data_IF_709807223989
#
_entry.id   IF_709807223989
#
_cell.length_a   1.000
_cell.length_b   1.000
_cell.length_c   1.000
_cell.angle_alpha   90.00
_cell.angle_beta   90.00
_cell.angle_gamma   90.00
#
_symmetry.space_group_name_H-M   'P 1'
#
loop_
_entity.id
_entity.type
_entity.pdbx_description
1 polymer ?
#
# COMPACT_ATOMS: atom_id res chain seq x y z
N UNK A 1 1.91 29.22 -10.06
CA UNK A 1 0.74 29.50 -9.79
C UNK A 1 0.82 30.08 -8.55
N UNK A 2 0.37 31.46 -8.04
CA UNK A 2 0.57 31.42 -6.83
C UNK A 2 -0.06 30.89 -5.67
N UNK A 3 0.39 29.93 -4.87
CA UNK A 3 0.41 29.09 -3.63
C UNK A 3 -0.34 29.89 -2.25
N UNK A 4 -1.15 30.15 -2.48
CA UNK A 4 -2.42 30.36 -0.95
C UNK A 4 -1.64 29.85 -0.08
N UNK A 5 -1.26 30.76 1.16
CA UNK A 5 -0.76 29.76 2.18
C UNK A 5 -2.00 29.24 2.98
N UNK A 6 -2.25 28.06 2.63
CA UNK A 6 -2.97 27.52 3.48
C UNK A 6 -2.17 27.18 4.69
N UNK A 7 -3.38 27.05 5.85
CA UNK A 7 -2.59 26.79 7.24
C UNK A 7 -2.76 25.08 7.57
N UNK A 8 -2.25 24.75 8.81
CA UNK A 8 -2.24 23.37 8.90
C UNK A 8 -3.63 23.33 8.97
N UNK A 9 -4.84 23.72 9.82
CA UNK A 9 -6.18 23.20 10.32
C UNK A 9 -6.80 23.12 9.02
N UNK A 10 -6.77 24.66 8.02
CA UNK A 10 -7.60 24.43 6.68
C UNK A 10 -6.83 22.80 5.91
N UNK A 11 -5.72 22.71 5.95
CA UNK A 11 -4.91 21.64 5.52
C UNK A 11 -5.85 19.94 5.99
N UNK A 12 -6.03 20.09 7.15
CA UNK A 12 -6.63 19.05 7.84
C UNK A 12 -7.86 19.08 7.03
N UNK A 13 -8.69 20.26 6.86
CA UNK A 13 -9.96 20.11 6.25
C UNK A 13 -9.93 19.33 5.61
N UNK A 14 -9.36 20.18 4.55
CA UNK A 14 -9.33 19.70 2.79
C UNK A 14 -9.36 17.77 3.16
N UNK A 15 -8.26 17.53 4.11
CA UNK A 15 -8.37 15.98 3.85
C UNK A 15 -9.13 15.59 4.20
N UNK A 16 -9.96 15.85 5.44
CA UNK A 16 -11.43 15.26 5.65
C UNK A 16 -12.33 15.33 5.00
N UNK A 17 -12.64 16.74 3.80
CA UNK A 17 -13.26 16.42 2.59
C UNK A 17 -13.07 15.29 2.11
N UNK A 18 -11.67 15.12 1.30
CA UNK A 18 -11.81 14.25 0.41
C UNK A 18 -11.99 12.67 0.97
N UNK A 19 -11.50 12.53 2.20
CA UNK A 19 -12.09 10.64 2.86
C UNK A 19 -13.75 11.05 3.08
N UNK A 20 -14.17 12.41 2.88
CA UNK A 20 -15.57 12.46 3.51
C UNK A 20 -16.24 12.27 1.91
N UNK A 21 -15.78 12.65 0.68
CA UNK A 21 -15.99 12.55 -0.36
C UNK A 21 -15.79 11.35 -1.44
N UNK A 22 -14.87 10.61 -0.61
CA UNK A 22 -14.41 9.02 -1.02
C UNK A 22 -15.76 8.26 -0.65
N UNK A 23 -15.71 8.37 0.71
CA UNK A 23 -16.47 7.45 1.73
C UNK A 23 -18.65 7.81 0.85
N UNK A 24 -18.53 8.80 0.55
CA UNK A 24 -20.30 9.20 -0.18
C UNK A 24 -19.91 8.67 -1.83
N UNK A 25 -18.76 8.64 -2.83
CA UNK A 25 -18.34 8.06 -3.49
C UNK A 25 -18.66 6.42 -3.57
N UNK A 26 -18.35 5.73 -2.64
CA UNK A 26 -18.07 4.63 -2.40
C UNK A 26 -16.45 3.54 -2.96
N UNK A 27 -15.38 4.86 -2.90
CA UNK A 27 -14.20 5.03 -4.15
C UNK A 27 -13.31 4.56 -2.80
N UNK A 28 -12.37 3.82 -3.12
CA UNK A 28 -11.00 3.73 -2.03
C UNK A 28 -10.24 5.07 -1.75
N UNK A 29 -9.93 5.80 -0.97
CA UNK A 29 -9.40 6.95 -0.80
C UNK A 29 -7.76 6.40 -1.30
N UNK A 30 -7.12 6.44 -2.01
CA UNK A 30 -5.71 6.47 -2.57
C UNK A 30 -5.05 8.08 -2.18
N UNK A 31 -3.67 7.31 -2.15
CA UNK A 31 -2.87 8.78 -2.00
C UNK A 31 -2.71 9.72 -3.26
N UNK A 32 -2.63 9.00 -4.14
CA UNK A 32 -2.80 10.09 -5.80
C UNK A 32 -4.22 10.93 -5.90
N UNK A 33 -4.98 10.13 -5.80
CA UNK A 33 -6.60 10.88 -5.54
C UNK A 33 -6.50 12.04 -4.15
N UNK A 34 -5.76 11.57 -3.22
CA UNK A 34 -5.41 12.40 -2.32
C UNK A 34 -4.36 14.13 -2.68
N UNK A 35 -3.48 13.67 -3.39
CA UNK A 35 -2.94 14.60 -3.88
C UNK A 35 -3.43 15.26 -4.66
N UNK A 36 -4.12 14.89 -5.83
CA UNK A 36 -4.72 15.56 -6.69
C UNK A 36 -5.92 16.41 -6.22
N UNK A 37 -6.47 15.95 -5.03
CA UNK A 37 -7.89 16.72 -4.21
C UNK A 37 -7.38 17.60 -3.52
N UNK A 38 -6.00 17.97 -2.91
CA UNK A 38 -5.00 18.78 -2.41
C UNK A 38 -4.79 19.87 -3.46
N UNK A 39 -5.13 19.91 -4.74
CA UNK A 39 -4.53 20.71 -5.86
C UNK A 39 -2.90 20.78 -5.66
N UNK A 40 -1.92 19.25 -4.88
CA UNK A 40 -0.87 19.80 -5.34
C UNK A 40 0.22 18.73 -6.45
N UNK A 41 1.36 18.78 -6.65
CA UNK A 41 2.17 18.10 -7.66
C UNK A 41 2.77 17.00 -6.61
N UNK A 42 3.20 16.11 -6.84
CA UNK A 42 3.68 14.77 -6.34
C UNK A 42 4.68 15.23 -5.39
N UNK A 43 5.94 15.90 -6.02
CA UNK A 43 7.00 16.82 -5.38
C UNK A 43 6.93 17.40 -4.10
N UNK A 44 5.80 18.54 -3.81
CA UNK A 44 5.43 19.80 -3.24
C UNK A 44 4.19 18.66 -1.53
N UNK A 45 4.09 17.43 -2.16
CA UNK A 45 3.45 16.62 -1.23
C UNK A 45 4.35 15.75 -0.63
N UNK A 46 5.43 15.25 -1.10
CA UNK A 46 6.79 14.88 -0.98
C UNK A 46 7.53 15.76 0.34
N UNK A 47 7.54 17.32 0.10
CA UNK A 47 8.22 17.77 0.65
C UNK A 47 7.17 18.43 2.04
N UNK A 48 5.96 18.44 1.81
CA UNK A 48 5.31 18.66 3.33
C UNK A 48 5.27 17.36 3.96
N UNK A 49 4.90 16.15 3.80
CA UNK A 49 5.56 15.02 4.33
C UNK A 49 6.70 14.73 4.48
N UNK A 50 7.83 15.11 4.11
CA UNK A 50 9.09 14.98 4.66
C UNK A 50 9.28 16.40 5.84
N UNK A 51 8.18 16.96 5.97
CA UNK A 51 8.31 18.30 7.10
C UNK A 51 8.91 19.44 6.94
N UNK A 52 9.58 19.56 5.89
CA UNK A 52 10.06 20.51 4.70
C UNK A 52 9.37 22.06 4.95
N UNK A 53 7.95 22.27 5.26
CA UNK A 53 7.25 23.08 4.97
C UNK A 53 6.49 23.16 6.72
N UNK A 54 7.14 22.21 8.22
CA UNK A 54 6.35 22.74 9.15
C UNK A 54 5.70 20.84 9.21
N UNK A 55 6.10 20.65 10.55
CA UNK A 55 5.65 19.39 11.33
C UNK A 55 4.52 19.24 11.19
N UNK A 56 3.24 20.64 11.34
CA UNK A 56 1.86 19.97 11.38
C UNK A 56 1.23 19.42 10.03
N UNK A 57 2.07 19.96 8.54
CA UNK A 57 1.79 18.98 7.52
C UNK A 57 1.83 17.19 7.37
N UNK A 58 2.91 17.13 7.92
CA UNK A 58 3.69 16.07 8.01
C UNK A 58 2.63 15.04 8.72
N UNK A 59 2.58 15.83 9.94
CA UNK A 59 1.75 15.22 10.72
C UNK A 59 0.05 14.60 10.57
N UNK A 60 -0.10 16.15 9.89
CA UNK A 60 -1.44 15.58 8.97
C UNK A 60 -1.89 14.63 7.80
N UNK A 61 -1.04 14.51 6.95
CA UNK A 61 -0.18 13.55 6.02
C UNK A 61 -0.16 11.94 6.45
N UNK A 62 0.57 11.80 8.04
CA UNK A 62 0.61 10.74 8.73
C UNK A 62 -0.55 10.20 8.85
N UNK A 63 -1.47 11.01 9.37
CA UNK A 63 -2.67 10.30 9.91
C UNK A 63 -3.49 10.05 8.62
N UNK A 64 -3.56 10.76 7.61
CA UNK A 64 -4.58 10.45 6.20
C UNK A 64 -3.82 9.26 6.01
N UNK A 65 -2.41 8.98 6.17
CA UNK A 65 -1.97 7.58 5.78
C UNK A 65 -2.27 6.02 7.00
N UNK A 66 -2.32 6.50 8.21
CA UNK A 66 -3.04 5.42 8.98
C UNK A 66 -4.51 5.39 9.12
N UNK A 67 -5.27 5.94 8.29
CA UNK A 67 -6.77 6.63 8.05
C UNK A 67 -6.72 5.18 6.86
N UNK A 68 -6.07 5.64 5.57
CA UNK A 68 -6.02 4.85 4.43
C UNK A 68 -5.84 3.10 4.97
N UNK A 69 -4.33 2.76 5.02
CA UNK A 69 -4.11 1.60 6.21
C UNK A 69 -5.43 1.00 6.94
N UNK A 70 -6.32 1.43 8.29
CA UNK A 70 -7.21 1.16 8.89
C UNK A 70 -8.45 0.82 7.81
N UNK A 71 -8.70 1.45 6.64
CA UNK A 71 -9.80 1.41 5.63
C UNK A 71 -9.17 0.04 4.84
N UNK A 72 -7.89 -0.09 4.62
CA UNK A 72 -7.47 -1.99 3.95
C UNK A 72 -7.87 -3.12 4.76
N UNK A 73 -7.26 -2.55 6.03
CA UNK A 73 -7.83 -3.56 6.69
C UNK A 73 -8.84 -4.18 7.19
N UNK A 74 -9.75 -3.19 7.52
CA UNK A 74 -11.19 -3.76 7.66
C UNK A 74 -11.74 -4.22 6.41
N UNK A 75 -11.10 -3.73 5.22
CA UNK A 75 -11.78 -4.65 4.08
C UNK A 75 -11.36 -5.32 4.05
N UNK A 76 -10.23 -5.93 3.85
CA UNK A 76 -9.59 -7.27 4.29
C UNK A 76 -10.14 -8.34 4.76
N UNK A 77 -10.53 -7.73 6.19
CA UNK A 77 -10.89 -8.27 7.21
C UNK A 77 -12.29 -8.98 6.58
N UNK A 78 -13.40 -7.87 5.90
CA UNK A 78 -14.71 -8.50 5.68
C UNK A 78 -14.87 -8.58 4.23
N UNK A 79 -13.85 -9.10 3.65
CA UNK A 79 -13.98 -9.81 2.39
C UNK A 79 -13.63 -11.01 1.76
N UNK A 80 -14.34 -11.64 1.72
CA UNK A 80 -14.17 -13.49 1.69
C UNK A 80 -13.52 -13.50 0.10
N UNK A 81 -14.33 -12.72 -0.92
CA UNK A 81 -13.67 -13.12 -2.45
C UNK A 81 -13.17 -11.83 -2.98
N UNK A 82 -12.27 -10.69 -2.75
CA UNK A 82 -11.78 -9.94 -3.14
C UNK A 82 -10.53 -9.38 -2.64
N UNK A 83 -9.97 -10.40 -1.94
CA UNK A 83 -8.86 -10.63 -1.26
C UNK A 83 -7.81 -10.37 -1.85
N UNK A 84 -7.51 -10.83 -2.71
CA UNK A 84 -5.93 -10.75 -3.73
C UNK A 84 -5.68 -9.57 -4.31
N UNK A 85 -6.85 -8.52 -4.73
CA UNK A 85 -6.09 -6.71 -5.15
C UNK A 85 -6.18 -6.14 -3.40
N UNK A 86 -6.30 -6.14 -2.95
CA UNK A 86 -6.39 -5.44 -1.46
C UNK A 86 -5.36 -5.75 -1.05
N UNK A 87 -4.60 -7.49 -0.65
CA UNK A 87 -3.80 -7.69 -0.43
C UNK A 87 -2.44 -6.81 -0.53
N UNK A 88 -2.76 -7.21 -2.46
CA UNK A 88 -1.62 -5.75 -2.92
C UNK A 88 -1.58 -4.66 -2.33
N UNK A 89 -2.66 -4.16 -2.38
CA UNK A 89 -2.22 -2.84 -1.85
C UNK A 89 -1.87 -2.20 -0.52
N UNK A 90 -2.57 -3.47 -0.02
CA UNK A 90 -1.94 -3.54 1.56
C UNK A 90 -0.02 -3.57 1.56
N UNK A 91 0.20 -4.54 0.44
CA UNK A 91 1.59 -4.77 0.58
C UNK A 91 2.36 -3.80 0.23
N UNK A 92 1.81 -2.61 -0.26
CA UNK A 92 2.71 -1.29 -0.74
C UNK A 92 2.95 -0.83 0.77
N UNK A 93 4.45 -0.40 0.61
CA UNK A 93 4.99 0.72 1.90
C UNK A 93 3.79 1.56 1.92
N UNK A 94 3.74 2.33 1.33
CA UNK A 94 2.58 3.64 1.98
C UNK A 94 1.08 3.10 2.38
N UNK A 95 1.01 1.65 2.12
CA UNK A 95 -0.47 1.28 2.53
C UNK A 95 -0.14 0.33 4.22
N UNK A 96 1.22 0.51 4.92
CA UNK A 96 1.28 -0.26 5.73
C UNK A 96 2.14 -1.48 5.36
N UNK A 97 2.41 -1.69 4.26
CA UNK A 97 3.59 -2.44 3.85
C UNK A 97 3.18 -3.74 4.80
N UNK A 98 1.89 -4.59 4.26
CA UNK A 98 1.65 -6.36 4.85
C UNK A 98 2.73 -7.19 3.96
N UNK A 99 3.55 -7.76 5.19
CA UNK A 99 4.13 -8.89 4.31
C UNK A 99 3.85 -10.42 5.15
N UNK A 100 3.76 -11.57 4.14
CA UNK A 100 4.37 -12.71 4.11
C UNK A 100 4.29 -13.01 5.73
N UNK A 101 4.03 -13.71 6.57
CA UNK A 101 4.58 -14.65 7.33
C UNK A 101 5.58 -15.41 6.46
N UNK A 102 6.77 -15.10 6.87
CA UNK A 102 7.74 -16.30 6.33
C UNK A 102 7.47 -17.89 6.48
N UNK A 103 6.55 -18.74 6.12
CA UNK A 103 6.63 -19.92 5.87
C UNK A 103 7.85 -20.62 5.97
N UNK A 104 8.06 -21.43 6.94
CA UNK A 104 9.37 -22.26 7.72
C UNK A 104 9.39 -22.78 6.29
N UNK A 105 10.64 -22.81 5.69
CA UNK A 105 10.51 -24.20 3.78
C UNK A 105 10.41 -25.12 4.06
N UNK A 106 9.41 -25.58 3.84
CA UNK A 106 8.88 -26.82 3.56
C UNK A 106 10.16 -27.54 3.46
N UNK A 107 10.36 -28.46 4.35
CA UNK A 107 11.42 -29.73 4.40
C UNK A 107 11.98 -29.99 2.95
N UNK A 108 13.27 -29.73 3.05
CA UNK A 108 13.71 -30.22 1.25
C UNK A 108 13.38 -31.70 0.38
N UNK A 109 12.46 -30.96 -0.39
CA UNK A 109 12.03 -32.13 -1.21
C UNK A 109 12.82 -32.83 -1.77
N UNK A 110 13.28 -34.17 -1.25
CA UNK A 110 13.93 -35.17 -1.71
C UNK A 110 13.85 -35.83 -2.56
N UNK A 111 13.97 -35.77 -4.06
CA UNK A 111 13.79 -36.77 -5.07
C UNK A 111 14.83 -37.53 -5.47
N UNK A 112 14.43 -39.40 -4.92
CA UNK A 112 15.03 -40.26 -5.32
C UNK A 112 14.44 -41.18 -6.86
N UNK A 113 15.44 -40.38 -7.34
CA UNK A 113 15.48 -40.81 -9.18
C UNK A 113 16.41 -42.57 -8.83
N UNK A 114 15.42 -43.58 -9.04
CA UNK A 114 16.13 -45.09 -9.70
C UNK A 114 16.14 -44.87 -10.96
N UNK A 115 17.13 -45.01 -11.41
CA UNK A 115 17.14 -45.68 -13.29
C UNK A 115 17.21 -47.09 -13.04
N UNK A 116 16.20 -47.37 -13.75
CA UNK A 116 16.60 -48.83 -13.82
C UNK A 116 16.70 -48.87 -15.75
N UNK A 117 17.59 -49.70 -15.94
CA UNK A 117 17.82 -50.23 -16.98
C UNK A 117 18.45 -49.19 -18.29
N UNK A 118 19.64 -49.46 -18.82
CA UNK A 118 20.16 -50.16 -19.78
C UNK A 118 21.73 -50.44 -19.61
N UNK A 119 21.15 -51.53 -20.09
CA UNK A 119 20.82 -51.98 -21.25
C UNK A 119 22.41 -52.29 -22.34
N UNK A 120 23.56 -53.49 -21.88
CA UNK A 120 24.30 -53.95 -23.08
C UNK A 120 25.71 -52.49 -23.19
N UNK A 121 26.84 -52.75 -22.67
CA UNK A 121 27.91 -52.27 -23.44
C UNK A 121 27.62 -52.22 -24.59
N UNK A 122 27.78 -51.47 -25.65
CA UNK A 122 28.05 -50.83 -26.67
C UNK A 122 29.80 -50.87 -26.87
N UNK A 123 30.60 -51.85 -26.44
CA UNK A 123 32.50 -51.78 -26.44
C UNK A 123 32.51 -53.78 -26.09
N UNK A 124 32.03 -54.36 -27.12
CA UNK A 124 33.03 -55.26 -27.89
C UNK A 124 34.23 -54.40 -28.49
#
# INVERSE_FOLDING_TARGET
MPREKRTVEEFEKEIESYFKTCQEEGIFPDEAGLILFLGLEQEEYRRLREGKRGKGYAAAISRARLRRESIIVRELYNTEKAATGKIFVARQPENGGLTDKHKEAAAPVTVKVRLAGAGENPFD
#
